data_IF_115575108840
#
_entry.id   IF_115575108840
#
_cell.length_a   1.000
_cell.length_b   1.000
_cell.length_c   1.000
_cell.angle_alpha   90.00
_cell.angle_beta   90.00
_cell.angle_gamma   90.00
#
_symmetry.space_group_name_H-M   'P 1'
#
loop_
_entity.id
_entity.type
_entity.pdbx_description
1 polymer ?
#
# COMPACT_ATOMS: atom_id res chain seq x y z
N UNK A 1 -9.39 -17.25 3.71
CA UNK A 1 -9.58 -15.37 3.33
C UNK A 1 -8.41 -15.43 2.25
N UNK A 2 -9.90 -14.39 1.52
CA UNK A 2 -8.31 -14.13 0.08
C UNK A 2 -7.28 -13.57 0.24
N UNK A 3 -6.49 -14.23 0.08
CA UNK A 3 -5.03 -13.82 -0.28
C UNK A 3 -4.69 -13.03 -1.20
N UNK A 4 -4.91 -12.00 -1.58
CA UNK A 4 -4.56 -11.12 -2.52
C UNK A 4 -2.98 -10.68 -1.94
N UNK A 5 -1.94 -10.17 -2.50
CA UNK A 5 -0.67 -10.12 -2.75
C UNK A 5 -0.73 -8.92 -1.53
N UNK A 6 -0.11 -9.82 -0.72
CA UNK A 6 0.02 -9.07 0.82
C UNK A 6 0.61 -7.72 0.44
N UNK A 7 0.08 -6.98 1.32
CA UNK A 7 0.40 -5.62 1.64
C UNK A 7 2.48 -5.49 1.18
N UNK A 8 3.19 -6.32 2.26
CA UNK A 8 4.24 -6.63 1.71
C UNK A 8 4.63 -6.63 0.35
N UNK A 9 4.23 -7.54 -0.37
CA UNK A 9 4.60 -7.70 -1.69
C UNK A 9 4.09 -6.91 -2.64
N UNK A 10 3.32 -5.79 -2.44
CA UNK A 10 2.73 -4.56 -3.39
C UNK A 10 3.74 -3.58 -3.07
N UNK A 11 4.14 -3.62 -1.79
CA UNK A 11 5.71 -2.89 -1.42
C UNK A 11 7.12 -3.22 -1.81
N UNK A 12 7.26 -4.71 -2.05
CA UNK A 12 8.31 -4.82 -3.05
C UNK A 12 8.04 -4.73 -4.04
N UNK A 13 7.29 -5.04 -5.09
CA UNK A 13 7.14 -4.43 -6.27
C UNK A 13 7.45 -3.15 -6.84
N UNK A 14 6.74 -2.58 -5.24
CA UNK A 14 7.01 -0.90 -5.44
C UNK A 14 8.74 -0.42 -5.78
N UNK A 15 9.40 -1.62 -4.78
CA UNK A 15 10.59 -0.95 -4.47
C UNK A 15 11.21 -1.26 -5.22
N UNK A 16 11.28 -2.45 -6.33
CA UNK A 16 12.11 -3.03 -7.25
C UNK A 16 11.24 -2.13 -8.51
N UNK A 17 10.45 -1.49 -8.90
CA UNK A 17 10.15 -0.71 -9.98
C UNK A 17 10.88 0.84 -9.66
N UNK A 18 10.49 1.11 -8.73
CA UNK A 18 11.91 2.32 -8.14
C UNK A 18 13.40 2.14 -8.79
N UNK A 19 13.81 1.06 -8.35
CA UNK A 19 15.07 0.55 -8.36
C UNK A 19 14.68 0.22 -10.35
N UNK A 20 14.07 -0.28 -10.65
CA UNK A 20 14.23 -0.22 -12.23
C UNK A 20 14.07 1.32 -12.98
N UNK A 21 13.33 2.26 -12.27
CA UNK A 21 13.28 3.15 -12.72
C UNK A 21 14.69 4.49 -12.91
N UNK A 22 15.65 3.86 -11.71
CA UNK A 22 16.95 4.66 -11.72
C UNK A 22 17.69 4.55 -12.50
N UNK A 23 17.51 3.19 -13.17
CA UNK A 23 19.09 2.71 -14.51
C UNK A 23 18.85 3.86 -15.30
N UNK A 24 19.86 4.46 -15.46
CA UNK A 24 20.47 5.84 -16.31
C UNK A 24 19.64 4.99 -18.25
N UNK A 25 19.81 4.36 -18.18
CA UNK A 25 19.38 3.52 -19.39
C UNK A 25 18.16 2.98 -20.18
N UNK A 26 17.33 3.10 -18.91
CA UNK A 26 15.90 2.84 -19.30
C UNK A 26 15.39 3.23 -20.50
N UNK A 27 14.78 2.28 -21.51
CA UNK A 27 13.68 3.14 -22.80
C UNK A 27 12.50 3.64 -21.90
N UNK A 28 12.32 4.70 -22.63
CA UNK A 28 10.98 5.54 -22.50
C UNK A 28 10.01 4.37 -22.30
N UNK A 29 9.27 3.61 -23.10
CA UNK A 29 8.69 2.72 -22.96
C UNK A 29 8.35 1.84 -21.87
N UNK A 30 9.68 1.13 -20.96
CA UNK A 30 9.86 0.14 -20.22
C UNK A 30 9.45 1.49 -18.81
N UNK A 31 10.26 2.84 -18.78
CA UNK A 31 10.26 3.38 -17.60
C UNK A 31 8.69 3.81 -17.60
N UNK A 32 7.35 3.82 -18.76
CA UNK A 32 6.14 3.75 -18.86
C UNK A 32 5.42 2.76 -18.37
N UNK A 33 5.89 1.97 -18.45
CA UNK A 33 5.10 0.30 -18.15
C UNK A 33 5.64 0.40 -16.86
N UNK A 34 6.80 0.52 -16.17
CA UNK A 34 7.37 0.39 -14.52
C UNK A 34 6.33 1.36 -13.58
N UNK A 35 6.01 2.87 -14.58
CA UNK A 35 5.18 3.68 -13.81
C UNK A 35 3.90 3.39 -13.57
N UNK A 36 2.95 2.63 -14.59
CA UNK A 36 2.26 2.40 -14.38
C UNK A 36 1.60 0.95 -13.24
N UNK A 37 2.79 0.47 -14.06
CA UNK A 37 2.84 -0.78 -12.42
C UNK A 37 2.89 -0.35 -10.84
N UNK A 38 3.96 1.00 -10.75
CA UNK A 38 4.24 1.68 -9.44
C UNK A 38 2.90 1.79 -9.18
N UNK A 39 1.75 2.67 -10.11
CA UNK A 39 0.83 3.88 -9.68
C UNK A 39 0.18 2.54 -9.24
N UNK A 40 -0.65 1.20 -10.20
CA UNK A 40 -1.39 0.33 -9.55
C UNK A 40 -0.95 -0.06 -8.52
N UNK A 41 0.50 -0.69 -7.94
CA UNK A 41 0.97 -1.12 -6.72
C UNK A 41 0.77 0.20 -5.60
N UNK A 42 0.76 1.25 -5.79
CA UNK A 42 0.66 2.27 -4.91
C UNK A 42 -1.20 2.03 -4.49
N UNK A 43 -1.94 1.75 -5.71
CA UNK A 43 -3.53 1.67 -5.12
C UNK A 43 -4.19 0.62 -4.08
N UNK A 44 -3.15 -0.54 -4.74
CA UNK A 44 -3.22 -1.66 -3.73
C UNK A 44 -2.99 -1.45 -2.53
N UNK A 45 -1.75 -0.92 -2.20
CA UNK A 45 -1.23 -0.59 -0.93
C UNK A 45 -2.24 0.48 0.30
N UNK A 46 -2.66 1.48 -0.70
CA UNK A 46 -3.75 2.09 -0.12
C UNK A 46 -4.77 1.32 0.11
N UNK A 47 -5.61 0.51 -0.51
CA UNK A 47 -7.14 -0.63 -0.15
C UNK A 47 -6.51 -0.89 0.75
N UNK A 48 -5.24 -1.66 1.14
CA UNK A 48 -5.11 -2.63 1.99
C UNK A 48 -4.61 -2.24 3.18
N UNK A 49 -4.23 -0.60 3.37
CA UNK A 49 -4.31 0.13 4.55
C UNK A 49 -5.60 0.98 5.30
N UNK A 50 -6.37 0.77 3.96
CA UNK A 50 -7.68 1.38 4.14
C UNK A 50 -8.91 0.49 4.95
N UNK A 51 -8.44 -0.69 4.49
CA UNK A 51 -8.81 -1.88 5.27
C UNK A 51 -8.87 -2.34 6.54
N UNK A 52 -7.52 -2.13 7.11
CA UNK A 52 -6.88 -2.42 8.09
C UNK A 52 -7.36 -1.72 9.31
N UNK A 53 -7.44 0.15 8.65
CA UNK A 53 -7.56 1.17 9.54
C UNK A 53 -9.16 1.12 9.79
N UNK A 54 -10.15 0.60 8.98
CA UNK A 54 -11.34 0.35 9.13
C UNK A 54 -11.69 -0.76 10.19
N UNK A 55 -10.81 -1.73 10.08
CA UNK A 55 -11.13 -3.47 10.87
C UNK A 55 -10.99 -2.67 12.30
N UNK A 56 -9.23 -1.83 12.57
CA UNK A 56 -9.10 -0.98 14.13
C UNK A 56 -10.59 -0.06 14.14
N UNK A 57 -10.97 0.82 13.68
CA UNK A 57 -11.87 1.34 14.31
C UNK A 57 -13.24 0.50 14.57
N UNK A 58 -13.16 -0.83 13.98
CA UNK A 58 -14.44 -1.51 14.18
C UNK A 58 -14.45 -2.63 15.80
N UNK A 59 -12.95 -2.65 15.56
CA UNK A 59 -12.57 -3.55 16.78
C UNK A 59 -12.97 -2.34 18.09
N UNK A 60 -11.77 -1.07 18.01
CA UNK A 60 -12.28 -0.32 19.11
C UNK A 60 -13.44 0.24 19.55
N UNK A 61 -14.59 0.21 18.64
CA UNK A 61 -15.88 0.56 18.72
C UNK A 61 -16.49 -0.30 19.77
N UNK A 62 -16.29 -1.93 20.10
CA UNK A 62 -16.96 -2.84 20.91
C UNK A 62 -16.39 -3.08 22.13
N UNK A 63 -15.94 -2.03 22.76
CA UNK A 63 -16.04 -2.26 24.29
C UNK A 63 -16.47 -1.46 25.01
N UNK A 64 -16.34 0.65 24.93
CA UNK A 64 -17.08 0.86 25.54
C UNK A 64 -17.73 1.73 24.84
N UNK A 65 -17.68 2.05 23.85
CA UNK A 65 -18.36 3.07 22.69
C UNK A 65 -18.32 4.45 22.51
N UNK A 66 -17.30 4.36 22.69
CA UNK A 66 -16.01 5.66 23.33
C UNK A 66 -15.31 5.36 21.77
N UNK A 67 -14.79 6.57 20.79
CA UNK A 67 -13.39 6.81 20.02
C UNK A 67 -12.81 6.69 20.51
N UNK A 68 -11.68 6.20 21.24
CA UNK A 68 -10.64 6.25 21.26
C UNK A 68 -9.34 6.42 19.97
N UNK A 69 -9.60 7.25 19.53
CA UNK A 69 -8.36 7.31 18.51
C UNK A 69 -7.02 7.90 19.60
N UNK A 70 -6.75 7.30 20.06
CA UNK A 70 -5.06 7.60 20.64
C UNK A 70 -4.60 7.63 18.91
N UNK A 71 -4.11 9.35 18.87
CA UNK A 71 -3.32 9.92 17.32
C UNK A 71 -1.93 8.74 17.36
N UNK A 72 -1.91 8.05 16.28
CA UNK A 72 -0.51 7.76 16.09
C UNK A 72 0.06 8.55 15.73
N UNK A 73 0.48 9.52 16.59
CA UNK A 73 2.05 10.31 16.14
C UNK A 73 3.41 9.66 15.57
N UNK A 74 3.21 9.76 14.48
CA UNK A 74 4.26 9.13 13.10
C UNK A 74 5.04 10.10 12.98
#
# INVERSE_FOLDING_TARGET
MAKGPSFEDAIKTLEACVEHLEQDDLPIDEALKQFETGVKNVQKCQKALEGARLKIEQLTRDQNQQLTTETLDL
#
